data_IF_237898989155
#
_entry.id   IF_237898989155
#
_cell.length_a   1.000
_cell.length_b   1.000
_cell.length_c   1.000
_cell.angle_alpha   90.00
_cell.angle_beta   90.00
_cell.angle_gamma   90.00
#
_symmetry.space_group_name_H-M   'P 1'
#
loop_
_entity.id
_entity.type
_entity.pdbx_description
1 polymer ?
#
# COMPACT_ATOMS: atom_id res chain seq x y z
N UNK A 1 89.75 -4.31 33.24
CA UNK A 1 88.49 -4.51 33.73
C UNK A 1 87.48 -5.25 32.89
N UNK A 2 87.24 -6.59 32.66
CA UNK A 2 86.81 -7.69 33.38
C UNK A 2 85.22 -8.04 33.67
N UNK A 3 84.34 -8.17 32.71
CA UNK A 3 83.28 -9.08 32.89
C UNK A 3 82.07 -8.05 33.55
N UNK A 4 80.89 -9.07 33.05
CA UNK A 4 80.26 -10.28 33.05
C UNK A 4 78.88 -10.34 31.91
N UNK A 5 78.93 -10.93 31.13
CA UNK A 5 77.68 -11.77 31.26
C UNK A 5 76.56 -11.34 30.80
N UNK A 6 76.28 -12.57 29.30
CA UNK A 6 75.64 -13.58 28.69
C UNK A 6 74.05 -14.42 29.23
N UNK A 7 73.19 -14.25 28.26
CA UNK A 7 71.93 -14.84 28.36
C UNK A 7 70.89 -13.55 28.33
N UNK A 8 69.86 -13.50 27.36
CA UNK A 8 69.22 -14.66 26.96
C UNK A 8 68.76 -14.30 25.68
N UNK A 9 68.91 -15.41 24.39
CA UNK A 9 68.12 -15.35 23.33
C UNK A 9 66.94 -15.51 23.18
N UNK A 10 66.07 -15.56 21.96
CA UNK A 10 64.71 -15.87 21.78
C UNK A 10 64.29 -14.51 21.94
N UNK A 11 63.82 -13.48 20.80
CA UNK A 11 62.68 -12.90 20.27
C UNK A 11 62.61 -13.67 18.75
N UNK A 12 61.71 -13.42 17.89
CA UNK A 12 61.46 -12.78 16.86
C UNK A 12 62.54 -12.97 15.37
N UNK A 13 63.01 -13.98 15.54
CA UNK A 13 62.77 -14.36 13.56
C UNK A 13 61.16 -14.27 13.01
N UNK A 14 61.36 -13.34 12.18
CA UNK A 14 59.79 -12.97 11.33
C UNK A 14 60.27 -11.79 10.54
N UNK A 15 61.35 -11.73 9.90
CA UNK A 15 61.30 -10.21 8.69
C UNK A 15 61.24 -11.35 7.43
N UNK A 16 60.15 -11.86 7.51
CA UNK A 16 59.76 -12.00 5.84
C UNK A 16 59.33 -10.65 5.02
N UNK A 17 60.20 -9.98 4.23
CA UNK A 17 60.05 -9.27 3.42
C UNK A 17 59.35 -9.64 2.25
N UNK A 18 58.18 -9.60 2.06
CA UNK A 18 57.54 -10.40 1.03
C UNK A 18 56.97 -8.49 0.15
N UNK A 19 57.46 -8.50 -0.86
CA UNK A 19 57.58 -7.40 -1.36
C UNK A 19 56.10 -8.07 -2.58
N UNK A 20 54.84 -6.97 -2.49
CA UNK A 20 53.69 -7.33 -3.27
C UNK A 20 54.35 -5.95 -4.12
N UNK A 21 54.40 -6.93 -5.36
CA UNK A 21 53.97 -6.36 -6.72
C UNK A 21 52.69 -5.76 -7.02
N UNK A 22 52.33 -4.33 -6.58
CA UNK A 22 51.21 -3.51 -7.10
C UNK A 22 51.13 -3.69 -8.50
N UNK A 23 51.03 -4.63 -9.18
CA UNK A 23 50.47 -4.60 -10.58
C UNK A 23 49.24 -3.22 -10.75
N UNK A 24 49.73 -1.69 -11.10
CA UNK A 24 49.02 -0.55 -11.30
C UNK A 24 48.78 -1.27 -12.77
N UNK A 25 47.60 -1.93 -12.91
CA UNK A 25 46.90 -2.42 -14.43
C UNK A 25 46.06 -0.76 -14.40
N UNK A 26 46.94 -0.04 -14.93
CA UNK A 26 46.32 1.24 -15.24
C UNK A 26 44.90 0.95 -16.39
N UNK A 27 43.81 0.29 -15.78
CA UNK A 27 42.20 0.68 -16.61
C UNK A 27 42.45 2.06 -16.46
N UNK A 28 42.18 1.93 -18.49
CA UNK A 28 41.49 3.17 -18.77
C UNK A 28 40.75 3.40 -18.52
N UNK A 29 39.77 4.46 -17.83
CA UNK A 29 38.95 4.90 -17.78
C UNK A 29 38.18 5.36 -18.97
N UNK A 30 37.25 4.03 -19.18
CA UNK A 30 36.55 4.12 -20.37
C UNK A 30 35.46 5.51 -19.43
N UNK A 31 34.33 6.07 -20.29
CA UNK A 31 33.46 6.76 -19.62
C UNK A 31 32.26 5.77 -19.18
N UNK A 32 31.52 6.23 -18.05
CA UNK A 32 30.71 4.95 -17.08
C UNK A 32 29.74 4.81 -18.58
N UNK A 33 29.50 3.64 -18.69
CA UNK A 33 28.88 3.02 -19.63
C UNK A 33 27.28 3.26 -18.62
N UNK A 34 26.28 3.25 -19.58
CA UNK A 34 25.16 3.31 -18.90
C UNK A 34 24.62 1.93 -18.90
N UNK A 35 24.53 1.41 -17.41
CA UNK A 35 24.05 -0.03 -16.99
C UNK A 35 23.22 -0.60 -17.77
N UNK A 36 23.83 -1.34 -18.68
CA UNK A 36 23.15 -2.17 -19.89
C UNK A 36 22.41 -3.00 -19.16
N UNK A 37 20.60 -2.62 -18.94
CA UNK A 37 19.85 -3.56 -18.36
C UNK A 37 19.25 -4.35 -19.35
N UNK A 38 19.45 -5.72 -18.94
CA UNK A 38 19.19 -6.65 -19.59
C UNK A 38 17.49 -7.31 -19.62
N UNK A 39 16.56 -5.87 -18.97
CA UNK A 39 15.60 -6.74 -18.54
C UNK A 39 14.33 -5.41 -19.41
N UNK A 40 13.07 -6.00 -19.59
CA UNK A 40 12.02 -5.37 -19.79
C UNK A 40 12.34 -4.06 -19.51
N UNK A 41 12.22 -3.04 -20.37
CA UNK A 41 11.97 -1.22 -19.65
C UNK A 41 10.64 -1.56 -18.73
N UNK A 42 10.22 -0.69 -17.89
CA UNK A 42 9.23 -0.35 -17.54
C UNK A 42 8.53 0.99 -17.03
N UNK A 43 7.42 1.17 -17.30
CA UNK A 43 7.02 2.56 -17.73
C UNK A 43 6.69 2.30 -15.42
N UNK A 44 7.30 3.86 -14.85
CA UNK A 44 6.86 4.39 -13.96
C UNK A 44 6.17 5.85 -13.91
N UNK A 45 5.19 5.36 -12.62
CA UNK A 45 4.45 6.51 -12.28
C UNK A 45 4.88 7.16 -11.49
N UNK A 46 4.67 8.32 -10.85
CA UNK A 46 4.86 9.12 -10.00
C UNK A 46 4.93 11.01 -9.93
N UNK A 47 6.01 11.12 -9.57
CA UNK A 47 6.32 12.94 -9.48
C UNK A 47 7.69 12.77 -11.21
N UNK A 48 6.88 13.82 -11.64
CA UNK A 48 8.15 14.55 -13.01
C UNK A 48 9.50 14.65 -12.18
N UNK A 49 10.29 13.87 -12.86
CA UNK A 49 11.45 14.64 -12.29
C UNK A 49 12.22 15.91 -13.33
N UNK A 50 12.31 16.75 -12.56
CA UNK A 50 13.01 17.81 -13.53
C UNK A 50 14.41 18.80 -12.62
N UNK A 51 15.04 19.46 -13.72
CA UNK A 51 16.51 19.48 -12.46
C UNK A 51 15.55 20.52 -11.66
N UNK A 52 16.48 20.77 -10.14
CA UNK A 52 15.75 21.53 -9.44
C UNK A 52 17.11 21.76 -8.32
N UNK A 53 17.56 23.61 -8.49
CA UNK A 53 18.48 23.87 -7.44
C UNK A 53 18.29 23.32 -5.91
N UNK A 54 19.74 22.83 -5.72
CA UNK A 54 19.96 22.47 -4.03
C UNK A 54 19.55 23.63 -3.10
N UNK A 55 18.72 23.10 -2.12
CA UNK A 55 18.81 23.73 -0.85
C UNK A 55 19.56 23.94 -0.01
N UNK A 56 20.30 25.07 -0.12
CA UNK A 56 21.81 25.70 0.60
C UNK A 56 21.65 25.14 2.25
N UNK A 57 20.34 25.37 3.06
CA UNK A 57 20.48 24.93 4.03
C UNK A 57 20.12 23.84 4.51
N UNK A 58 19.35 23.40 3.41
CA UNK A 58 18.75 21.91 4.10
C UNK A 58 19.82 20.30 3.80
N UNK A 59 20.75 21.17 2.81
CA UNK A 59 22.17 20.23 2.62
C UNK A 59 23.11 20.20 3.09
N UNK A 60 23.15 20.57 4.82
CA UNK A 60 24.30 20.57 5.13
C UNK A 60 24.04 19.63 6.52
N UNK A 61 25.55 18.79 6.83
CA UNK A 61 25.27 17.55 7.21
C UNK A 61 24.82 18.34 8.73
N UNK A 62 24.29 17.45 9.61
CA UNK A 62 23.78 17.64 10.92
C UNK A 62 23.51 16.66 11.76
N UNK A 63 22.81 17.40 13.01
CA UNK A 63 22.87 16.49 14.35
C UNK A 63 21.36 16.34 15.26
N UNK A 64 20.74 15.11 15.25
CA UNK A 64 19.38 15.05 15.73
C UNK A 64 19.75 14.06 16.89
N UNK A 65 19.00 14.31 18.17
CA UNK A 65 18.74 13.65 19.10
C UNK A 65 20.32 12.65 19.18
N UNK A 66 21.94 13.61 19.47
CA UNK A 66 23.01 13.03 19.63
C UNK A 66 23.70 11.83 18.19
N UNK A 67 22.77 11.92 17.30
CA UNK A 67 22.74 11.23 16.02
C UNK A 67 23.51 12.21 15.03
N UNK A 68 24.47 11.85 14.39
CA UNK A 68 24.97 12.42 12.97
C UNK A 68 24.85 12.00 11.74
N UNK A 69 24.15 13.00 11.20
CA UNK A 69 23.87 12.65 9.46
C UNK A 69 24.52 13.62 8.47
N UNK A 70 25.03 12.38 7.85
CA UNK A 70 26.06 13.42 6.13
C UNK A 70 25.12 12.90 5.33
N UNK A 71 24.90 14.21 4.64
CA UNK A 71 24.47 14.27 4.08
C UNK A 71 25.27 13.59 2.21
N UNK A 72 24.52 13.03 1.56
CA UNK A 72 25.01 11.89 0.32
C UNK A 72 25.44 13.25 -0.76
N UNK A 73 26.98 13.68 -1.10
CA UNK A 73 27.08 14.38 -1.92
C UNK A 73 27.07 13.80 -3.02
N UNK A 74 27.48 13.18 -3.54
CA UNK A 74 27.01 11.84 -4.81
C UNK A 74 26.09 10.86 -4.49
N UNK A 75 25.47 11.12 -4.66
CA UNK A 75 23.40 9.90 -5.28
C UNK A 75 23.82 8.88 -6.71
N UNK A 76 24.95 8.82 -7.21
CA UNK A 76 25.14 8.51 -8.52
C UNK A 76 25.36 6.68 -8.09
N UNK A 77 25.60 6.20 -7.05
CA UNK A 77 26.44 4.67 -6.49
C UNK A 77 25.26 4.66 -5.69
N UNK A 78 24.50 5.58 -5.31
CA UNK A 78 23.63 5.30 -3.55
C UNK A 78 22.82 4.30 -4.22
N UNK A 79 22.41 2.99 -3.75
CA UNK A 79 21.16 2.58 -3.23
C UNK A 79 21.06 2.15 -1.63
N UNK A 80 19.49 2.08 -1.18
CA UNK A 80 19.55 2.01 0.17
C UNK A 80 18.14 0.92 0.23
N UNK A 81 18.36 -0.07 0.95
CA UNK A 81 17.19 -0.60 1.15
C UNK A 81 16.76 -0.92 2.65
N UNK A 82 15.26 -1.18 3.12
CA UNK A 82 14.75 -0.59 4.08
C UNK A 82 13.45 -0.52 4.52
N UNK A 83 13.08 -0.39 5.63
CA UNK A 83 11.38 0.11 6.01
C UNK A 83 10.57 0.92 5.43
N UNK A 84 9.52 1.15 4.58
CA UNK A 84 9.07 2.81 4.93
C UNK A 84 8.07 3.23 5.98
N UNK A 85 7.81 4.15 6.47
CA UNK A 85 6.97 4.82 7.10
C UNK A 85 5.97 5.55 5.53
N UNK A 86 5.33 5.80 6.37
CA UNK A 86 4.02 6.62 6.04
C UNK A 86 3.68 7.42 7.15
N UNK A 87 4.47 9.11 6.32
CA UNK A 87 4.20 10.13 7.28
C UNK A 87 3.20 11.34 6.52
N UNK A 88 2.57 11.42 8.24
CA UNK A 88 1.32 12.24 8.03
C UNK A 88 1.75 13.94 8.64
N UNK A 89 0.92 14.93 8.84
CA UNK A 89 1.72 16.30 9.15
C UNK A 89 1.78 16.12 10.81
N UNK A 90 2.87 17.13 11.09
CA UNK A 90 3.14 16.70 12.62
C UNK A 90 2.71 17.73 12.79
N UNK A 91 2.05 17.68 14.57
CA UNK A 91 1.79 19.36 14.86
C UNK A 91 2.32 20.47 15.37
N UNK A 92 2.66 21.44 14.81
CA UNK A 92 2.72 22.14 14.87
C UNK A 92 3.76 22.80 14.12
N UNK A 93 4.37 22.17 12.71
CA UNK A 93 5.05 22.64 11.76
C UNK A 93 4.04 21.88 10.87
N UNK A 94 3.88 22.40 9.63
CA UNK A 94 3.43 21.94 8.19
C UNK A 94 4.68 22.06 7.73
N UNK A 95 5.67 22.72 7.68
CA UNK A 95 6.92 23.39 6.81
C UNK A 95 7.75 21.70 6.88
N UNK A 96 8.29 21.64 5.59
CA UNK A 96 9.35 20.15 5.34
C UNK A 96 10.59 20.66 5.34
N UNK A 97 11.79 20.52 5.67
CA UNK A 97 13.13 20.47 5.47
C UNK A 97 13.69 21.73 4.08
N UNK A 98 12.42 21.51 2.89
CA UNK A 98 12.85 22.22 1.82
C UNK A 98 12.52 24.04 2.20
N UNK A 99 11.68 24.05 3.05
CA UNK A 99 10.76 25.00 3.49
C UNK A 99 9.65 25.48 3.25
N UNK A 100 8.68 24.36 2.16
CA UNK A 100 8.00 24.01 1.43
C UNK A 100 6.81 23.55 2.21
N UNK A 101 5.27 23.81 2.33
CA UNK A 101 4.21 23.66 3.12
C UNK A 101 3.86 21.90 2.69
N UNK A 102 3.81 20.95 3.60
CA UNK A 102 3.24 19.42 3.44
C UNK A 102 2.30 19.64 3.08
N UNK A 103 2.21 18.66 2.13
CA UNK A 103 1.10 18.17 1.51
C UNK A 103 0.97 16.17 1.58
N UNK A 104 -0.08 16.15 1.72
CA UNK A 104 0.17 14.60 1.95
C UNK A 104 -0.19 13.87 0.75
N UNK A 105 -1.06 15.07 -0.30
CA UNK A 105 -2.07 14.19 -1.51
C UNK A 105 -0.47 14.71 -2.48
N UNK A 106 0.74 15.29 -2.93
CA UNK A 106 2.03 15.15 -3.16
C UNK A 106 2.50 14.01 -3.41
N UNK A 107 3.44 13.72 -4.54
CA UNK A 107 3.98 12.55 -4.87
C UNK A 107 5.85 12.75 -3.93
N UNK A 108 5.88 12.87 -2.58
CA UNK A 108 6.84 13.52 -1.94
C UNK A 108 7.34 12.26 -1.07
N UNK A 109 8.73 12.29 -0.67
CA UNK A 109 8.89 11.47 0.76
C UNK A 109 10.49 12.29 1.54
N UNK A 110 10.29 11.82 2.44
CA UNK A 110 11.29 12.16 3.79
C UNK A 110 12.57 11.47 3.23
N UNK A 111 13.83 11.70 3.28
CA UNK A 111 14.99 10.92 3.61
C UNK A 111 15.54 11.75 4.54
N UNK A 112 16.59 10.94 5.52
CA UNK A 112 17.39 11.62 6.49
C UNK A 112 19.01 11.63 5.71
N UNK A 113 19.56 11.41 4.50
CA UNK A 113 20.51 12.00 4.37
C UNK A 113 20.70 12.51 2.60
N UNK A 114 19.67 12.11 2.18
CA UNK A 114 20.04 12.22 0.49
C UNK A 114 19.48 13.47 0.12
N UNK A 115 20.10 14.63 -0.98
CA UNK A 115 20.32 15.65 -1.58
C UNK A 115 18.57 16.62 -1.22
N UNK A 116 18.26 17.23 -0.67
CA UNK A 116 16.83 18.27 -1.15
C UNK A 116 17.01 19.44 -1.89
N UNK A 117 16.37 19.55 -3.17
CA UNK A 117 15.29 18.38 -3.33
C UNK A 117 16.17 17.42 -4.28
N UNK A 118 15.82 16.36 -3.97
CA UNK A 118 16.14 15.20 -4.95
C UNK A 118 14.83 14.06 -5.48
N UNK A 119 15.57 13.52 -6.47
CA UNK A 119 14.54 12.07 -7.05
C UNK A 119 14.73 11.00 -6.83
N UNK A 120 14.04 9.85 -6.56
CA UNK A 120 14.06 8.59 -6.16
C UNK A 120 13.14 8.05 -6.96
N UNK A 121 13.58 5.91 -7.24
CA UNK A 121 12.69 5.34 -7.47
C UNK A 121 12.82 4.68 -6.38
N UNK A 122 11.42 4.34 -5.80
CA UNK A 122 11.03 3.80 -4.73
C UNK A 122 10.43 2.33 -5.09
N UNK A 123 10.76 1.18 -5.05
CA UNK A 123 10.74 0.00 -5.03
C UNK A 123 9.58 -0.89 -3.92
N UNK A 124 8.44 -1.30 -4.01
CA UNK A 124 8.63 -2.19 -3.04
C UNK A 124 8.68 -3.57 -2.95
N UNK A 125 9.61 -3.91 -2.36
CA UNK A 125 10.08 -5.23 -2.38
C UNK A 125 9.30 -6.88 -2.35
N UNK A 126 7.90 -6.29 -1.39
CA UNK A 126 6.85 -7.60 -1.76
C UNK A 126 5.98 -7.72 -2.37
N UNK A 127 5.61 -6.16 -3.36
CA UNK A 127 5.03 -6.57 -4.81
C UNK A 127 5.66 -6.37 -6.11
N UNK A 128 6.50 -5.60 -6.00
CA UNK A 128 7.74 -5.33 -7.39
C UNK A 128 6.78 -4.00 -7.39
N UNK A 129 5.90 -3.21 -7.28
CA UNK A 129 5.69 -1.53 -7.78
C UNK A 129 6.54 -0.77 -7.48
N UNK A 130 6.88 0.31 -8.31
CA UNK A 130 7.81 1.31 -8.54
C UNK A 130 6.96 2.44 -8.58
N UNK A 131 7.37 3.72 -7.93
CA UNK A 131 7.32 4.89 -7.96
C UNK A 131 8.05 5.49 -7.71
N UNK A 132 7.85 6.77 -8.33
CA UNK A 132 8.91 8.38 -8.95
C UNK A 132 9.10 9.20 -7.40
N UNK A 133 9.51 9.29 -6.72
CA UNK A 133 9.31 10.53 -5.27
C UNK A 133 10.23 11.53 -5.44
N UNK A 134 9.80 13.03 -5.26
CA UNK A 134 10.72 13.85 -4.67
C UNK A 134 10.39 13.87 -3.22
N UNK A 135 12.25 13.62 -3.06
CA UNK A 135 13.03 13.86 -1.55
C UNK A 135 12.47 15.44 -1.55
N UNK A 136 11.59 15.76 -0.37
CA UNK A 136 11.80 17.21 0.42
C UNK A 136 11.64 18.19 1.34
N UNK A 137 12.06 16.32 2.02
CA UNK A 137 12.03 16.77 3.65
C UNK A 137 13.19 15.85 4.69
N UNK A 138 13.55 15.84 5.90
CA UNK A 138 14.27 14.87 6.46
C UNK A 138 13.89 13.42 7.00
N UNK A 139 14.34 12.60 7.40
CA UNK A 139 13.47 11.65 8.44
C UNK A 139 13.38 10.93 7.48
N UNK A 140 13.73 9.32 8.19
CA UNK A 140 12.69 9.22 9.65
C UNK A 140 14.21 8.95 10.10
N UNK A 141 14.16 9.37 11.70
CA UNK A 141 15.68 9.53 12.46
C UNK A 141 15.20 8.01 12.94
N UNK A 142 14.48 6.42 12.67
CA UNK A 142 14.45 5.63 13.44
C UNK A 142 15.39 4.79 12.52
N UNK A 143 16.19 3.68 13.49
CA UNK A 143 17.00 2.59 13.21
C UNK A 143 16.73 1.80 11.95
N UNK A 144 15.70 1.36 11.56
CA UNK A 144 15.37 0.36 10.76
C UNK A 144 14.21 1.11 9.44
N UNK A 145 13.63 2.02 9.35
CA UNK A 145 13.27 3.20 8.59
C UNK A 145 13.79 3.68 8.29
N UNK A 146 13.70 3.85 6.66
CA UNK A 146 14.96 4.75 5.51
C UNK A 146 14.48 6.14 4.54
N UNK A 147 12.89 5.90 4.75
CA UNK A 147 12.07 6.52 3.92
C UNK A 147 10.60 6.90 4.71
N UNK A 148 10.05 8.08 4.57
CA UNK A 148 9.02 8.33 5.08
C UNK A 148 8.26 8.53 3.92
N UNK A 149 7.34 8.14 3.11
CA UNK A 149 6.00 8.35 1.86
C UNK A 149 5.14 9.25 2.54
N UNK A 150 4.81 10.42 1.66
CA UNK A 150 3.54 10.77 1.49
C UNK A 150 2.35 9.80 1.18
N UNK A 151 0.88 10.41 1.65
CA UNK A 151 -0.24 8.96 1.89
C UNK A 151 -0.75 8.97 0.08
N UNK A 152 -0.48 10.02 -0.43
CA UNK A 152 -0.47 9.16 -1.85
C UNK A 152 0.19 8.31 -2.57
N UNK A 153 2.04 8.88 -2.54
CA UNK A 153 3.12 8.13 -3.23
C UNK A 153 2.63 6.90 -2.28
N UNK A 154 2.32 6.47 -0.77
CA UNK A 154 2.30 5.26 -0.19
C UNK A 154 1.06 4.37 -0.84
N UNK A 155 0.07 5.09 -1.42
CA UNK A 155 -1.05 4.22 -1.72
C UNK A 155 -0.70 3.94 -3.22
N UNK A 156 -0.19 4.86 -4.18
CA UNK A 156 -0.14 4.48 -5.50
C UNK A 156 1.15 3.25 -5.25
N UNK A 157 2.11 3.28 -4.55
CA UNK A 157 3.04 2.25 -3.99
C UNK A 157 2.40 1.29 -3.40
N UNK A 158 1.09 0.61 -3.08
CA UNK A 158 0.46 -0.56 -1.83
C UNK A 158 1.53 -0.58 -1.28
N UNK A 159 1.91 0.67 -0.57
CA UNK A 159 3.05 0.34 1.09
C UNK A 159 2.33 0.71 1.94
N UNK A 160 2.04 -0.30 3.30
CA UNK A 160 2.08 0.07 4.41
C UNK A 160 3.10 0.53 5.13
N UNK A 161 2.67 0.90 6.63
CA UNK A 161 3.84 0.80 7.95
C UNK A 161 4.78 -0.29 7.52
N UNK A 162 5.99 -0.14 7.44
CA UNK A 162 6.82 -1.43 7.98
C UNK A 162 7.35 -2.13 6.65
N UNK A 163 6.84 -1.58 5.28
CA UNK A 163 6.48 -1.63 4.13
C UNK A 163 8.65 -2.40 3.50
N UNK A 164 9.12 -3.37 3.21
CA UNK A 164 10.40 -3.05 2.85
C UNK A 164 10.44 -2.64 1.55
N UNK A 165 11.13 -1.60 0.83
CA UNK A 165 11.39 -1.09 -0.06
C UNK A 165 13.01 -0.56 -0.59
N UNK A 166 13.28 -0.49 -1.64
CA UNK A 166 14.45 -0.02 -2.23
C UNK A 166 14.41 1.29 -2.95
N UNK A 167 15.35 2.36 -2.14
CA UNK A 167 15.76 3.53 -2.79
C UNK A 167 16.59 3.53 -3.72
N UNK A 168 16.57 4.24 -4.84
CA UNK A 168 17.17 4.19 -5.92
C UNK A 168 17.17 5.62 -6.72
N UNK A 169 18.29 6.45 -6.50
CA UNK A 169 18.63 7.77 -7.20
C UNK A 169 17.86 7.87 -8.39
N UNK A 170 17.58 8.87 -9.15
CA UNK A 170 17.56 9.64 -10.47
C UNK A 170 18.23 10.96 -10.20
N UNK A 171 19.11 11.42 -11.09
CA UNK A 171 20.07 12.07 -10.87
C UNK A 171 19.32 12.94 -12.75
N UNK A 172 19.10 14.50 -12.39
CA UNK A 172 18.44 15.22 -13.39
C UNK A 172 19.12 16.13 -13.59
N UNK A 173 19.68 15.97 -14.81
CA UNK A 173 20.93 17.25 -15.45
C UNK A 173 20.15 18.50 -15.96
N UNK A 174 20.65 19.62 -16.17
CA UNK A 174 20.34 20.70 -16.62
C UNK A 174 19.67 20.85 -17.42
N UNK A 175 19.79 20.02 -18.36
CA UNK A 175 19.23 19.52 -19.79
C UNK A 175 18.01 19.02 -20.06
N UNK A 176 17.35 18.19 -18.80
CA UNK A 176 16.43 17.38 -18.74
C UNK A 176 16.87 15.60 -18.49
N UNK A 177 18.38 15.60 -19.08
CA UNK A 177 18.68 14.24 -19.32
C UNK A 177 18.69 13.48 -17.28
N UNK A 178 18.03 12.41 -17.90
CA UNK A 178 17.87 11.70 -16.45
C UNK A 178 19.05 10.36 -16.58
N UNK A 179 19.48 9.95 -15.32
CA UNK A 179 20.62 9.06 -15.08
C UNK A 179 20.86 8.58 -13.80
N UNK A 180 21.37 7.79 -13.14
CA UNK A 180 21.60 7.19 -12.33
C UNK A 180 20.73 5.53 -11.48
N UNK A 181 21.51 5.40 -10.74
CA UNK A 181 20.44 3.59 -10.44
C UNK A 181 18.97 3.78 -10.70
N UNK A 182 18.18 4.74 -10.24
CA UNK A 182 16.51 4.86 -9.84
C UNK A 182 16.55 4.59 -12.01
N UNK A 183 16.64 5.34 -12.72
CA UNK A 183 16.75 5.09 -14.32
C UNK A 183 16.91 3.75 -15.29
N UNK A 184 17.60 2.76 -14.34
CA UNK A 184 17.78 1.41 -14.74
C UNK A 184 17.13 0.73 -15.35
N UNK A 185 16.25 0.22 -16.45
CA UNK A 185 15.18 -0.70 -16.80
C UNK A 185 14.24 0.29 -16.73
N UNK A 186 14.04 1.48 -16.83
CA UNK A 186 12.70 2.43 -16.06
C UNK A 186 12.66 3.45 -17.45
N UNK A 187 11.27 3.70 -17.84
CA UNK A 187 10.91 4.95 -18.53
C UNK A 187 10.05 5.88 -17.46
N UNK A 188 10.21 6.90 -16.77
CA UNK A 188 9.41 7.61 -16.22
C UNK A 188 7.91 8.20 -17.17
N UNK A 189 6.93 7.95 -16.65
CA UNK A 189 6.04 8.34 -17.12
C UNK A 189 5.34 9.77 -16.79
N UNK A 190 5.59 10.62 -18.11
CA UNK A 190 4.99 12.01 -17.76
C UNK A 190 3.79 12.07 -17.86
N UNK A 191 3.01 12.50 -16.57
CA UNK A 191 2.06 12.69 -16.35
C UNK A 191 1.13 13.88 -17.15
N UNK A 192 0.80 13.92 -18.62
CA UNK A 192 0.34 14.40 -19.39
C UNK A 192 -0.89 14.28 -19.44
N UNK A 193 -1.77 15.18 -18.78
CA UNK A 193 -3.20 15.81 -18.76
C UNK A 193 -3.79 15.80 -20.26
N UNK A 194 -2.37 16.13 -20.55
CA UNK A 194 -3.22 16.92 -22.10
C UNK A 194 -3.71 15.45 -22.83
N UNK A 195 -5.14 15.63 -23.14
CA UNK A 195 -6.06 14.89 -23.48
C UNK A 195 -5.72 14.97 -25.03
N UNK A 196 -5.85 13.60 -25.82
CA UNK A 196 -5.32 13.56 -27.11
C UNK A 196 -5.61 14.94 -27.78
N UNK A 197 -5.33 15.64 -29.26
CA UNK A 197 -5.67 16.03 -29.94
C UNK A 197 -7.18 15.55 -30.25
N UNK A 198 -8.18 15.76 -30.72
CA UNK A 198 -9.66 15.28 -31.14
C UNK A 198 -8.83 14.77 -32.65
N UNK A 199 -9.58 13.52 -32.48
CA UNK A 199 -9.31 12.92 -34.03
C UNK A 199 -9.87 13.78 -35.04
N UNK A 200 -9.51 14.14 -36.41
CA UNK A 200 -9.42 14.51 -37.28
C UNK A 200 -10.99 13.93 -37.94
N UNK A 201 -11.53 13.74 -37.60
CA UNK A 201 -12.81 13.56 -38.29
C UNK A 201 -13.12 13.99 -39.78
N UNK A 202 -12.71 15.09 -40.06
CA UNK A 202 -12.90 16.08 -41.37
C UNK A 202 -12.09 14.84 -42.52
N UNK A 203 -11.49 14.55 -42.19
CA UNK A 203 -10.54 13.49 -43.70
C UNK A 203 -12.12 12.47 -44.56
N UNK A 204 -12.66 13.03 -45.14
CA UNK A 204 -13.63 11.72 -45.92
C UNK A 204 -12.70 10.50 -46.18
N UNK A 205 -13.52 9.68 -46.22
CA UNK A 205 -13.09 8.30 -47.22
C UNK A 205 -11.68 8.29 -47.85
N UNK A 206 -11.22 7.43 -46.76
CA UNK A 206 -10.24 6.69 -47.91
C UNK A 206 -9.16 5.87 -46.59
N UNK A 207 -9.07 4.34 -47.34
CA UNK A 207 -8.38 3.27 -46.82
C UNK A 207 -7.96 2.65 -45.42
N UNK A 208 -9.06 1.71 -44.88
CA UNK A 208 -9.18 0.63 -44.26
C UNK A 208 -9.98 -0.48 -45.52
N UNK A 209 -9.09 -1.15 -45.96
CA UNK A 209 -9.38 -2.43 -47.47
C UNK A 209 -10.90 -3.10 -47.06
N UNK A 210 -11.26 -2.73 -48.88
CA UNK A 210 -12.30 -2.83 -49.39
C UNK A 210 -12.18 -4.66 -49.02
N UNK A 211 -13.12 -4.99 -49.24
CA UNK A 211 -14.07 -6.97 -49.35
C UNK A 211 -14.96 -5.98 -50.15
N UNK A 212 -15.49 -6.52 -51.32
CA UNK A 212 -16.99 -6.23 -52.29
C UNK A 212 -18.32 -5.76 -51.37
N UNK A 213 -18.89 -4.93 -51.94
CA UNK A 213 -20.17 -4.65 -52.02
C UNK A 213 -21.03 -5.45 -52.33
N UNK A 214 -22.32 -6.05 -52.27
CA UNK A 214 -23.20 -5.52 -53.04
C UNK A 214 -24.28 -4.76 -52.68
N UNK A 215 -24.63 -3.54 -53.11
CA UNK A 215 -26.00 -2.85 -53.73
C UNK A 215 -27.06 -2.43 -52.39
N UNK A 216 -27.23 -1.11 -52.22
CA UNK A 216 -27.92 -0.58 -50.91
C UNK A 216 -29.33 -0.66 -52.58
N UNK A 217 -30.40 -0.49 -51.49
CA UNK A 217 -31.65 0.49 -52.16
C UNK A 217 -31.81 1.10 -50.56
N UNK A 218 -31.88 2.44 -51.77
CA UNK A 218 -32.45 4.00 -51.19
C UNK A 218 -33.54 3.79 -50.21
N UNK A 219 -33.16 4.44 -48.90
CA UNK A 219 -34.90 4.28 -48.25
C UNK A 219 -34.22 5.45 -47.08
N UNK A 220 -35.23 5.80 -47.06
CA UNK A 220 -35.10 7.41 -45.69
C UNK A 220 -34.85 7.17 -44.59
N UNK A 221 -33.79 7.83 -43.85
CA UNK A 221 -33.25 7.39 -42.06
C UNK A 221 -34.23 8.36 -42.09
N UNK A 222 -35.25 7.94 -41.04
CA UNK A 222 -35.75 9.27 -40.52
C UNK A 222 -35.85 8.48 -38.73
N UNK A 223 -35.84 9.11 -37.73
CA UNK A 223 -35.69 8.97 -36.93
C UNK A 223 -36.51 7.69 -36.27
N UNK A 224 -36.06 6.55 -35.69
CA UNK A 224 -37.32 5.84 -35.05
C UNK A 224 -37.36 6.54 -33.69
N UNK A 225 -38.72 6.87 -34.19
CA UNK A 225 -39.51 7.00 -32.91
C UNK A 225 -39.72 6.05 -31.65
N UNK A 226 -39.47 5.75 -30.40
CA UNK A 226 -39.65 4.62 -29.65
C UNK A 226 -41.11 4.69 -28.87
N UNK A 227 -41.83 5.94 -29.28
CA UNK A 227 -43.42 6.29 -29.23
C UNK A 227 -44.33 5.01 -29.47
N UNK A 228 -43.96 3.74 -30.61
CA UNK A 228 -44.84 3.02 -31.06
C UNK A 228 -44.56 1.70 -30.02
N UNK A 229 -43.25 1.10 -29.33
CA UNK A 229 -42.56 0.31 -28.60
C UNK A 229 -43.61 -0.34 -27.61
N UNK A 230 -44.90 -1.35 -28.06
CA UNK A 230 -45.77 -1.89 -27.18
C UNK A 230 -44.53 -3.51 -26.60
N UNK A 231 -44.24 -3.82 -25.96
CA UNK A 231 -44.18 -4.74 -25.31
C UNK A 231 -45.35 -5.59 -25.10
N UNK A 232 -44.94 -7.00 -25.87
CA UNK A 232 -46.40 -7.73 -26.09
C UNK A 232 -45.94 -9.23 -24.26
N UNK A 233 -45.58 -8.33 -24.04
CA UNK A 233 -45.25 -9.69 -22.65
C UNK A 233 -45.54 -9.65 -21.09
N UNK A 234 -46.45 -10.13 -21.17
CA UNK A 234 -47.65 -10.10 -19.71
C UNK A 234 -47.22 -10.26 -18.47
N UNK A 235 -45.66 -10.24 -17.83
CA UNK A 235 -45.15 -10.57 -16.94
C UNK A 235 -44.31 -9.69 -16.16
N UNK A 236 -44.96 -8.17 -17.03
CA UNK A 236 -43.45 -7.11 -16.04
C UNK A 236 -44.47 -5.97 -16.29
N UNK A 237 -43.95 -5.23 -15.15
CA UNK A 237 -45.06 -3.59 -15.27
C UNK A 237 -44.63 -2.83 -16.21
N UNK A 238 -45.18 -1.96 -17.16
CA UNK A 238 -45.00 -1.02 -18.10
C UNK A 238 -44.03 0.29 -17.68
N UNK A 239 -42.82 0.53 -17.88
CA UNK A 239 -42.21 1.48 -17.54
C UNK A 239 -41.82 2.72 -19.19
N UNK A 240 -42.79 3.49 -19.19
CA UNK A 240 -42.34 4.72 -20.37
C UNK A 240 -41.20 5.57 -19.18
N UNK A 241 -39.90 5.38 -19.49
CA UNK A 241 -38.89 6.27 -19.54
C UNK A 241 -38.56 7.21 -20.02
N UNK A 242 -38.79 8.66 -19.86
CA UNK A 242 -38.49 10.14 -20.54
C UNK A 242 -37.75 10.13 -18.98
N UNK A 243 -36.04 10.65 -19.40
CA UNK A 243 -35.77 11.39 -18.20
C UNK A 243 -34.21 11.19 -18.08
N UNK A 244 -33.34 11.57 -18.85
CA UNK A 244 -32.18 11.85 -18.33
C UNK A 244 -32.09 12.33 -16.74
N UNK A 245 -30.94 12.07 -15.50
CA UNK A 245 -31.14 12.33 -14.00
C UNK A 245 -32.34 12.56 -13.01
N UNK A 246 -32.09 11.32 -12.06
CA UNK A 246 -33.17 11.68 -10.95
C UNK A 246 -32.49 12.25 -10.03
N UNK A 247 -32.72 13.57 -9.63
CA UNK A 247 -32.42 14.67 -8.74
C UNK A 247 -33.17 14.19 -7.60
N UNK A 248 -32.36 13.67 -6.37
CA UNK A 248 -32.91 13.67 -5.27
C UNK A 248 -33.81 14.65 -4.11
N UNK A 249 -35.16 14.52 -4.18
CA UNK A 249 -36.49 15.35 -4.04
C UNK A 249 -35.67 15.56 -2.49
N UNK A 250 -36.15 17.28 -2.14
CA UNK A 250 -35.46 17.74 -0.79
C UNK A 250 -36.50 17.40 -0.14
N UNK A 251 -36.60 16.83 1.26
CA UNK A 251 -36.72 16.61 1.88
C UNK A 251 -38.07 17.65 2.96
N UNK A 252 -39.05 17.66 3.08
CA UNK A 252 -39.61 19.18 4.39
C UNK A 252 -39.44 19.34 5.24
N UNK A 253 -39.23 20.86 5.27
CA UNK A 253 -38.62 21.19 7.23
C UNK A 253 -39.46 21.32 8.62
N UNK A 254 -38.49 20.88 8.63
CA UNK A 254 -39.75 21.06 10.53
C UNK A 254 -39.99 19.52 10.73
N UNK A 255 -38.77 18.53 10.76
CA UNK A 255 -38.58 17.52 11.99
C UNK A 255 -38.30 17.04 12.42
N UNK A 256 -37.69 17.58 13.70
CA UNK A 256 -36.59 16.91 14.64
C UNK A 256 -36.74 15.26 15.27
N UNK A 257 -35.69 14.76 14.94
CA UNK A 257 -35.70 13.24 15.21
C UNK A 257 -34.51 13.27 16.72
N UNK A 258 -35.38 13.11 17.58
CA UNK A 258 -34.54 13.53 18.70
C UNK A 258 -34.83 11.91 19.46
N UNK A 259 -33.14 11.25 19.37
CA UNK A 259 -33.00 9.92 20.00
C UNK A 259 -33.76 9.88 21.28
N UNK A 260 -34.71 8.93 21.42
CA UNK A 260 -34.75 8.45 22.98
C UNK A 260 -35.96 7.26 22.83
N UNK A 261 -35.80 6.00 23.22
CA UNK A 261 -36.92 5.24 23.27
C UNK A 261 -37.57 5.49 24.48
N UNK A 262 -38.99 5.79 24.62
CA UNK A 262 -40.10 5.74 25.79
C UNK A 262 -40.14 4.26 26.53
N UNK A 263 -40.16 3.64 27.66
CA UNK A 263 -40.17 3.12 28.55
C UNK A 263 -41.89 2.23 28.91
N UNK A 264 -41.88 0.68 28.83
CA UNK A 264 -43.28 0.81 29.18
C UNK A 264 -42.85 -1.03 30.71
N UNK A 265 -43.78 -0.78 31.19
CA UNK A 265 -43.53 -0.98 32.54
C UNK A 265 -43.85 -2.43 33.27
N UNK A 266 -42.99 -2.79 34.04
CA UNK A 266 -42.73 -3.78 35.06
C UNK A 266 -43.91 -4.12 35.90
N UNK A 267 -44.05 -5.91 35.81
CA UNK A 267 -44.96 -6.70 36.70
C UNK A 267 -44.52 -7.93 36.58
N UNK A 268 -43.90 -8.16 38.14
CA UNK A 268 -44.04 -9.42 38.94
C UNK A 268 -43.64 -10.79 38.38
N UNK A 269 -42.35 -11.78 38.37
CA UNK A 269 -42.41 -12.90 38.73
C UNK A 269 -42.85 -13.49 40.09
N UNK A 270 -43.49 -14.73 39.90
CA UNK A 270 -42.98 -16.03 40.41
C UNK A 270 -42.58 -16.98 39.92
N UNK A 271 -41.44 -17.83 41.02
CA UNK A 271 -41.40 -18.90 40.16
C UNK A 271 -42.10 -20.37 39.71
N UNK A 272 -41.23 -21.62 39.13
CA UNK A 272 -41.80 -23.02 39.99
C UNK A 272 -40.93 -24.04 38.28
N UNK A 273 -40.13 -24.66 38.46
CA UNK A 273 -39.53 -25.99 37.69
C UNK A 273 -41.14 -26.81 38.68
N UNK A 274 -41.02 -28.20 37.98
CA UNK A 274 -40.47 -29.55 37.22
C UNK A 274 -41.00 -30.15 36.19
N UNK A 275 -39.81 -30.96 35.39
CA UNK A 275 -40.46 -31.55 34.32
C UNK A 275 -41.04 -33.01 34.64
N UNK A 276 -41.75 -33.50 34.04
CA UNK A 276 -40.75 -34.83 32.36
C UNK A 276 -41.38 -35.55 31.76
N UNK A 277 -40.75 -36.15 30.85
CA UNK A 277 -40.63 -37.35 29.95
C UNK A 277 -41.47 -37.44 28.69
N UNK A 278 -40.99 -38.37 27.99
CA UNK A 278 -41.03 -39.11 26.63
C UNK A 278 -41.41 -38.32 25.54
N UNK A 279 -40.05 -39.27 24.54
CA UNK A 279 -39.76 -39.57 23.26
C UNK A 279 -40.48 -41.05 23.20
N UNK A 280 -40.32 -41.13 21.39
CA UNK A 280 -40.04 -40.98 20.56
C UNK A 280 -39.97 -41.09 19.05
N UNK A 281 -39.43 -40.96 18.16
CA UNK A 281 -38.61 -41.90 16.45
C UNK A 281 -39.12 -40.46 15.66
N UNK A 282 -38.88 -40.03 14.70
CA UNK A 282 -37.64 -40.68 13.46
C UNK A 282 -36.34 -39.45 13.33
N UNK A 283 -35.47 -39.24 13.73
CA UNK A 283 -34.32 -40.30 12.59
C UNK A 283 -34.01 -39.59 11.33
N UNK A 284 -33.15 -39.58 10.92
CA UNK A 284 -31.63 -39.11 10.74
C UNK A 284 -31.15 -38.72 9.83
N UNK A 285 -30.38 -37.22 10.07
CA UNK A 285 -29.26 -36.78 9.37
C UNK A 285 -28.13 -36.36 10.75
N UNK A 286 -27.47 -37.40 10.93
CA UNK A 286 -26.37 -37.83 11.57
C UNK A 286 -25.13 -37.45 10.83
N UNK A 287 -24.72 -35.75 10.84
CA UNK A 287 -23.25 -35.10 10.44
C UNK A 287 -22.80 -34.76 11.59
N UNK A 288 -21.87 -35.84 12.36
CA UNK A 288 -21.06 -35.79 13.42
C UNK A 288 -20.01 -34.61 13.44
N UNK A 289 -20.22 -34.13 14.52
CA UNK A 289 -18.95 -33.20 14.93
C UNK A 289 -17.62 -33.56 14.63
N UNK A 290 -17.95 -33.41 13.21
CA UNK A 290 -15.89 -33.51 12.69
C UNK A 290 -15.18 -32.15 13.37
N UNK A 291 -14.55 -32.37 13.86
CA UNK A 291 -13.26 -30.82 14.11
C UNK A 291 -13.34 -29.92 13.11
N UNK A 292 -14.00 -29.19 13.88
CA UNK A 292 -14.18 -27.42 13.21
C UNK A 292 -12.60 -26.74 12.77
N UNK A 293 -12.41 -27.15 11.51
CA UNK A 293 -11.10 -26.44 11.37
C UNK A 293 -10.67 -25.15 10.82
N UNK A 294 -11.50 -24.22 10.65
CA UNK A 294 -11.21 -23.10 10.45
C UNK A 294 -11.55 -22.09 11.63
N UNK A 295 -11.01 -21.21 11.33
CA UNK A 295 -10.98 -19.80 12.57
C UNK A 295 -10.97 -18.83 11.80
N UNK A 296 -11.65 -17.21 11.99
CA UNK A 296 -11.22 -16.04 11.53
C UNK A 296 -10.62 -15.71 12.47
N UNK A 297 -9.49 -14.81 12.15
CA UNK A 297 -8.55 -14.28 12.74
C UNK A 297 -8.70 -12.67 12.33
N UNK A 298 -9.15 -11.64 13.13
CA UNK A 298 -9.51 -10.54 13.44
C UNK A 298 -8.93 -9.72 13.94
N UNK A 299 -7.26 -9.94 14.63
CA UNK A 299 -6.75 -9.38 15.00
C UNK A 299 -5.31 -9.92 15.84
N UNK A 300 -3.85 -9.46 15.72
CA UNK A 300 -3.21 -9.28 16.75
C UNK A 300 -2.07 -8.26 17.84
N UNK A 301 -2.76 -8.67 18.66
CA UNK A 301 -2.24 -7.09 19.69
C UNK A 301 -1.14 -7.74 21.00
N UNK A 302 -0.19 -6.74 21.19
CA UNK A 302 1.29 -7.14 22.21
C UNK A 302 0.37 -7.06 23.52
N UNK A 303 -0.54 -7.17 23.93
CA UNK A 303 -1.19 -7.20 25.10
C UNK A 303 -2.48 -7.87 25.38
N UNK A 304 -2.33 -8.59 26.63
CA UNK A 304 -3.14 -9.78 26.78
C UNK A 304 -4.74 -9.68 27.58
N UNK A 305 -4.29 -8.25 28.02
CA UNK A 305 -6.34 -7.81 28.73
C UNK A 305 -6.67 -7.01 27.25
N UNK A 306 -5.88 -6.40 26.47
CA UNK A 306 -6.43 -5.67 25.77
C UNK A 306 -6.82 -7.15 24.17
N UNK A 307 -6.19 -8.04 24.13
CA UNK A 307 -6.75 -9.28 23.13
C UNK A 307 -8.35 -9.80 24.17
N UNK A 308 -8.04 -10.16 25.52
CA UNK A 308 -9.71 -10.58 26.07
C UNK A 308 -10.72 -9.54 25.92
N UNK A 309 -10.13 -7.79 26.48
CA UNK A 309 -11.60 -7.10 25.96
C UNK A 309 -12.07 -7.07 24.72
N UNK A 310 -10.78 -7.22 23.38
CA UNK A 310 -11.63 -7.26 22.23
C UNK A 310 -12.12 -8.38 22.07
N UNK A 311 -12.08 -10.11 22.20
CA UNK A 311 -12.72 -10.77 22.05
C UNK A 311 -14.12 -10.69 22.41
N UNK A 312 -14.09 -10.56 23.88
CA UNK A 312 -15.55 -10.35 24.07
C UNK A 312 -16.39 -9.64 23.95
N UNK A 313 -15.73 -8.19 23.15
CA UNK A 313 -16.70 -7.11 22.15
C UNK A 313 -16.96 -7.93 21.01
N UNK A 314 -16.26 -8.61 20.33
CA UNK A 314 -16.70 -9.05 19.27
C UNK A 314 -17.72 -10.30 19.28
N UNK A 315 -17.44 -11.03 20.72
CA UNK A 315 -18.51 -12.13 20.79
C UNK A 315 -20.19 -11.43 21.01
N UNK A 316 -20.22 -10.25 21.60
CA UNK A 316 -21.40 -9.88 22.10
C UNK A 316 -21.65 -9.48 20.85
N UNK A 317 -21.31 -8.75 19.75
CA UNK A 317 -21.37 -7.75 18.54
C UNK A 317 -21.90 -8.80 17.68
N UNK A 318 -21.03 -10.02 17.46
CA UNK A 318 -21.23 -11.01 16.52
C UNK A 318 -22.02 -12.33 16.70
N UNK A 319 -22.48 -12.10 18.38
CA UNK A 319 -22.53 -13.90 18.65
C UNK A 319 -22.08 -15.04 18.00
N UNK A 320 -20.88 -14.33 17.92
CA UNK A 320 -20.11 -16.00 17.76
C UNK A 320 -18.82 -16.05 18.58
N UNK A 321 -18.54 -17.61 19.36
CA UNK A 321 -17.76 -17.56 20.35
C UNK A 321 -16.30 -17.25 19.40
N UNK A 322 -15.29 -16.43 20.09
CA UNK A 322 -14.11 -16.09 20.43
C UNK A 322 -13.05 -16.07 20.88
N UNK A 323 -11.65 -16.65 20.78
CA UNK A 323 -10.76 -17.50 21.57
C UNK A 323 -9.32 -16.00 21.35
N UNK A 324 -8.80 -16.40 22.67
CA UNK A 324 -7.45 -15.30 22.66
C UNK A 324 -6.05 -16.54 21.86
N UNK A 325 -5.59 -16.78 21.38
CA UNK A 325 -4.00 -18.05 21.24
C UNK A 325 -3.09 -17.24 21.68
N UNK A 326 -1.88 -17.26 22.32
CA UNK A 326 -0.76 -16.70 22.09
C UNK A 326 -0.18 -17.52 21.63
N UNK A 327 0.85 -16.73 20.20
CA UNK A 327 2.03 -16.87 19.81
C UNK A 327 3.21 -15.86 20.16
N UNK A 328 4.30 -16.30 20.52
CA UNK A 328 5.17 -15.67 20.43
C UNK A 328 5.00 -14.22 21.49
N UNK A 329 5.22 -12.88 21.15
CA UNK A 329 4.98 -11.73 21.61
C UNK A 329 3.85 -10.93 21.56
N UNK A 330 2.56 -11.77 20.68
CA UNK A 330 1.54 -11.69 20.47
C UNK A 330 -0.03 -11.98 20.87
N UNK A 331 -0.73 -11.64 21.28
CA UNK A 331 -2.15 -12.41 21.07
C UNK A 331 -2.97 -12.27 19.82
N UNK A 332 -3.17 -13.03 19.40
CA UNK A 332 -4.17 -13.11 18.18
C UNK A 332 -5.56 -13.80 18.31
N UNK A 333 -6.53 -12.93 18.00
CA UNK A 333 -7.88 -13.37 18.55
C UNK A 333 -8.51 -13.74 17.45
N UNK A 334 -9.17 -14.52 17.83
CA UNK A 334 -9.70 -15.65 16.66
C UNK A 334 -11.31 -15.62 16.83
N UNK A 335 -11.91 -15.71 15.91
CA UNK A 335 -13.57 -16.06 16.46
C UNK A 335 -13.93 -17.65 15.20
N UNK A 336 -14.67 -18.62 15.88
CA UNK A 336 -14.59 -19.44 15.72
C UNK A 336 -14.56 -21.10 16.53
N UNK A 337 -14.88 -22.18 16.60
CA UNK A 337 -14.61 -22.66 15.31
C UNK A 337 -15.74 -22.76 14.36
N UNK A 338 -15.29 -23.01 13.09
CA UNK A 338 -16.08 -22.96 12.01
C UNK A 338 -16.32 -24.20 11.40
N UNK A 339 -17.33 -25.01 10.62
CA UNK A 339 -17.38 -26.38 9.99
C UNK A 339 -17.11 -26.40 8.76
N UNK A 340 -16.59 -25.12 7.96
CA UNK A 340 -16.84 -25.04 6.59
C UNK A 340 -16.08 -23.30 6.12
N UNK A 341 -15.41 -23.73 5.62
CA UNK A 341 -14.78 -22.22 4.89
C UNK A 341 -15.86 -21.58 4.75
N UNK A 342 -16.74 -21.81 4.03
CA UNK A 342 -18.30 -20.86 3.81
C UNK A 342 -18.81 -19.73 5.05
N UNK A 343 -18.98 -20.47 6.17
CA UNK A 343 -19.09 -20.11 7.27
C UNK A 343 -18.49 -19.26 7.92
N UNK A 344 -17.13 -19.02 7.69
CA UNK A 344 -15.55 -18.08 8.22
C UNK A 344 -15.67 -17.69 7.27
N UNK A 345 -16.11 -17.51 5.66
CA UNK A 345 -15.97 -16.12 5.16
C UNK A 345 -17.49 -15.88 4.66
N UNK A 346 -18.30 -15.63 5.31
CA UNK A 346 -19.75 -15.22 5.69
C UNK A 346 -19.71 -14.28 6.91
N UNK A 347 -18.37 -14.61 8.19
CA UNK A 347 -18.54 -14.05 8.89
C UNK A 347 -17.49 -12.93 8.67
N UNK A 348 -16.15 -13.33 7.59
CA UNK A 348 -15.16 -11.89 7.10
C UNK A 348 -16.16 -11.22 7.12
N UNK A 349 -16.98 -11.50 5.99
CA UNK A 349 -17.39 -10.33 4.74
C UNK A 349 -17.97 -9.07 5.96
N UNK A 350 -18.99 -10.02 6.87
CA UNK A 350 -19.54 -9.56 7.67
C UNK A 350 -18.97 -8.49 8.85
N UNK A 351 -17.90 -9.01 9.37
CA UNK A 351 -16.78 -8.32 9.95
C UNK A 351 -15.81 -7.12 9.16
N UNK A 352 -15.60 -7.34 7.84
CA UNK A 352 -15.12 -6.08 6.47
C UNK A 352 -16.71 -4.62 6.35
N UNK A 353 -17.76 -5.31 6.45
CA UNK A 353 -18.51 -4.43 6.38
C UNK A 353 -19.36 -4.00 7.61
N UNK A 354 -19.47 -4.11 8.80
CA UNK A 354 -19.80 -3.74 10.18
C UNK A 354 -19.13 -3.02 10.66
N UNK A 355 -17.59 -4.10 11.16
CA UNK A 355 -16.72 -3.09 11.47
C UNK A 355 -15.19 -2.69 10.62
N UNK A 356 -15.65 -2.79 9.85
CA UNK A 356 -14.03 -2.58 8.52
C UNK A 356 -13.02 -2.92 9.09
N UNK A 357 -13.24 -4.19 9.75
CA UNK A 357 -11.86 -4.71 10.44
C UNK A 357 -11.50 -5.97 9.29
N UNK A 358 -9.82 -5.86 9.09
CA UNK A 358 -8.85 -6.79 8.18
C UNK A 358 -9.15 -7.90 8.75
N UNK A 359 -10.00 -9.06 8.46
CA UNK A 359 -9.75 -10.49 9.08
C UNK A 359 -9.58 -11.60 7.85
N UNK A 360 -9.51 -13.15 8.66
CA UNK A 360 -8.53 -13.92 7.78
C UNK A 360 -9.13 -15.15 8.15
N UNK A 361 -9.63 -16.06 7.38
CA UNK A 361 -9.41 -17.05 7.77
C UNK A 361 -8.67 -18.32 7.81
N UNK A 362 -7.99 -18.69 8.82
CA UNK A 362 -6.80 -19.54 9.33
C UNK A 362 -7.64 -20.89 9.99
N UNK A 363 -6.15 -21.88 9.50
CA UNK A 363 -7.34 -23.31 10.66
C UNK A 363 -6.68 -23.06 11.65
N UNK A 364 -7.71 -24.18 12.25
CA UNK A 364 -7.91 -24.07 13.45
C UNK A 364 -6.47 -25.28 14.22
N UNK A 365 -5.16 -24.80 14.79
CA UNK A 365 -4.77 -25.60 15.22
C UNK A 365 -4.74 -25.88 16.89
#
# INVERSE_FOLDING_TARGET
>A
MRKQWLGVCIAASLLAACSSDDGQQQATIAPPQPAVCNAPVVEISGADPVYEPLNATANQDYERDGKRYKIVQDPSRFSQAGFAAIYDAEPGSNQTASGEAFDPMQITAAHATLPIPSYVRVTNLANGRMIVVRINDRGPYGTDRVISLSRAAADRLNTSNNTKVRIDPIIVAQDGTLSGPGTVCTTVAKQTYALPSRPDLSGGMGSASSASEPMQPQGDVRAISNDTLKSDDTTGAPVNSSGFLGAPTTLASGVLEGNEPTPAPVVATPAAQPAPVVAPVAAQNTATSTAGGFVVQVGAVSDQARAQQYQQRLTQQFDVPGRVVQNGAVWRIQMGPFASKSQASALQQRLQSEAQLQSFIAVAN
#
